data_IF_633773497132
#
_entry.id   IF_633773497132
#
_cell.length_a   1.000
_cell.length_b   1.000
_cell.length_c   1.000
_cell.angle_alpha   90.00
_cell.angle_beta   90.00
_cell.angle_gamma   90.00
#
_symmetry.space_group_name_H-M   'P 1'
#
loop_
_entity.id
_entity.type
_entity.pdbx_description
1 polymer ?
#
# COMPACT_ATOMS: atom_id res chain seq x y z
N UNK A 1 -7.25 61.52 9.78
CA UNK A 1 -7.05 62.75 8.43
C UNK A 1 -7.42 63.92 8.60
N UNK A 2 -8.15 64.83 9.38
CA UNK A 2 -8.05 66.37 9.22
C UNK A 2 -6.67 66.89 9.93
N UNK A 3 -6.49 66.07 11.01
CA UNK A 3 -4.88 66.71 11.96
C UNK A 3 -3.85 66.19 11.02
N UNK A 4 -3.49 65.46 10.21
CA UNK A 4 -2.43 65.25 9.65
C UNK A 4 -2.48 66.40 8.31
N UNK A 5 -3.39 66.72 7.65
CA UNK A 5 -3.95 67.75 6.80
C UNK A 5 -3.74 69.30 7.28
N UNK A 6 -4.03 69.58 8.81
CA UNK A 6 -3.54 70.84 9.70
C UNK A 6 -1.90 70.89 9.77
N UNK A 7 -1.50 69.48 10.38
CA UNK A 7 0.02 69.91 10.14
C UNK A 7 0.98 69.82 9.15
N UNK A 8 0.01 69.40 7.91
CA UNK A 8 1.00 69.21 6.62
C UNK A 8 0.80 70.83 6.67
N UNK A 9 -0.54 71.85 6.50
CA UNK A 9 -0.47 73.49 6.33
C UNK A 9 0.66 74.06 6.87
N UNK A 10 0.50 73.73 8.47
CA UNK A 10 1.34 74.64 9.13
C UNK A 10 2.87 74.55 8.95
N UNK A 11 3.53 73.76 8.31
CA UNK A 11 4.73 72.96 8.48
C UNK A 11 5.21 73.56 6.55
N UNK A 12 3.88 73.86 5.87
CA UNK A 12 4.88 74.72 4.77
C UNK A 12 5.10 75.76 4.87
N UNK A 13 4.27 76.61 5.17
CA UNK A 13 4.05 77.92 5.26
C UNK A 13 5.52 78.55 6.51
N UNK A 14 6.26 77.64 7.34
CA UNK A 14 7.56 77.62 7.77
C UNK A 14 8.54 77.11 6.74
N UNK A 15 9.88 78.10 6.14
CA UNK A 15 11.19 77.42 5.46
C UNK A 15 11.61 76.14 5.65
N UNK A 16 11.09 74.98 6.40
CA UNK A 16 11.42 74.36 7.45
C UNK A 16 11.27 72.98 6.29
N UNK A 17 11.99 73.04 5.04
CA UNK A 17 12.41 71.70 4.36
C UNK A 17 12.51 70.41 4.93
N UNK A 18 13.91 70.90 5.85
CA UNK A 18 14.29 69.58 6.70
C UNK A 18 13.38 68.58 7.65
N UNK A 19 12.62 69.66 8.49
CA UNK A 19 11.56 69.20 9.06
C UNK A 19 10.41 68.55 8.29
N UNK A 20 10.07 68.55 7.17
CA UNK A 20 9.40 68.03 6.23
C UNK A 20 9.30 66.51 5.52
N UNK A 21 11.59 66.49 5.32
CA UNK A 21 11.54 65.49 4.72
C UNK A 21 11.82 64.41 6.24
N UNK A 22 12.57 65.16 7.39
CA UNK A 22 12.11 63.81 8.67
C UNK A 22 11.13 63.35 8.94
N UNK A 23 9.72 63.87 8.21
CA UNK A 23 8.58 63.92 9.07
C UNK A 23 8.22 62.52 8.21
N UNK A 24 7.82 63.06 6.35
CA UNK A 24 7.82 61.95 5.26
C UNK A 24 8.37 60.69 5.26
N UNK A 25 10.06 60.91 6.15
CA UNK A 25 11.24 59.92 6.06
C UNK A 25 10.50 59.37 7.39
N UNK A 26 10.11 59.17 8.34
CA UNK A 26 9.40 58.65 9.44
C UNK A 26 8.17 58.38 9.03
N UNK A 27 7.05 58.80 8.02
CA UNK A 27 5.73 57.82 7.73
C UNK A 27 6.42 57.01 6.92
N UNK A 28 7.24 56.56 5.98
CA UNK A 28 7.97 55.78 4.80
C UNK A 28 8.36 54.86 6.37
N UNK A 29 9.28 54.83 7.32
CA UNK A 29 9.45 53.85 7.71
C UNK A 29 8.60 53.14 8.73
N UNK A 30 7.64 53.97 8.98
CA UNK A 30 6.68 53.40 9.55
C UNK A 30 5.52 52.68 8.73
N UNK A 31 5.87 52.46 7.24
CA UNK A 31 4.60 51.99 6.67
C UNK A 31 5.38 50.87 5.95
N UNK A 32 6.42 50.70 6.05
CA UNK A 32 7.50 49.58 5.90
C UNK A 32 7.44 48.74 6.87
N UNK A 33 7.32 49.51 8.72
CA UNK A 33 7.36 48.28 9.60
C UNK A 33 5.80 47.57 9.33
N UNK A 34 5.08 48.03 8.72
CA UNK A 34 3.57 47.49 9.20
C UNK A 34 3.68 46.60 8.38
N UNK A 35 4.08 47.16 6.75
CA UNK A 35 4.38 45.58 5.85
C UNK A 35 4.62 44.86 5.94
N UNK A 36 6.07 44.64 6.46
CA UNK A 36 7.04 43.89 6.72
C UNK A 36 6.09 43.13 8.02
N UNK A 37 5.84 43.42 9.02
CA UNK A 37 5.09 42.82 10.19
C UNK A 37 3.69 42.31 9.52
N UNK A 38 2.96 43.12 8.84
CA UNK A 38 1.85 42.00 7.80
C UNK A 38 2.70 40.54 7.21
N UNK A 39 3.40 41.16 6.37
CA UNK A 39 4.16 40.23 5.61
C UNK A 39 4.31 38.70 6.36
N UNK A 40 5.44 39.19 7.72
CA UNK A 40 5.41 37.82 9.05
C UNK A 40 4.84 37.38 9.41
N UNK A 41 3.50 38.32 9.42
CA UNK A 41 2.15 37.55 10.05
C UNK A 41 1.81 36.28 8.77
N UNK A 42 1.75 36.87 7.52
CA UNK A 42 1.30 36.09 6.95
C UNK A 42 1.85 34.88 6.65
N UNK A 43 3.23 34.99 6.50
CA UNK A 43 4.30 33.97 6.45
C UNK A 43 4.44 33.05 7.63
N UNK A 44 3.90 32.90 9.21
CA UNK A 44 4.02 32.19 9.67
C UNK A 44 2.38 31.43 9.70
N UNK A 45 1.44 32.19 9.30
CA UNK A 45 0.20 31.64 9.25
C UNK A 45 0.35 30.36 7.95
N UNK A 46 1.21 30.94 6.86
CA UNK A 46 0.79 29.79 5.87
C UNK A 46 1.89 28.88 6.26
N UNK A 47 2.94 28.81 7.42
CA UNK A 47 3.54 27.74 7.66
C UNK A 47 2.67 27.10 8.66
N UNK A 48 1.47 27.44 9.72
CA UNK A 48 1.13 27.08 10.76
C UNK A 48 0.33 26.01 9.55
N UNK A 49 -0.64 26.55 8.60
CA UNK A 49 -1.86 25.78 7.62
C UNK A 49 -0.86 24.93 6.95
N UNK A 50 0.63 24.81 6.29
CA UNK A 50 1.60 23.76 6.06
C UNK A 50 1.57 22.50 7.05
N UNK A 51 1.93 22.95 8.08
CA UNK A 51 2.17 21.74 9.46
C UNK A 51 0.83 21.17 9.74
N UNK A 52 -0.26 21.61 9.77
CA UNK A 52 -1.34 20.94 10.64
C UNK A 52 -2.11 20.99 8.79
N UNK A 53 -1.68 20.71 7.55
CA UNK A 53 -1.64 19.63 6.96
C UNK A 53 -0.77 19.12 6.68
N UNK A 54 0.16 18.72 6.74
CA UNK A 54 1.45 17.84 6.88
C UNK A 54 1.14 16.74 8.16
N UNK A 55 0.91 17.14 9.30
CA UNK A 55 0.33 16.14 10.53
C UNK A 55 -0.80 15.03 9.96
N UNK A 56 -1.67 15.65 9.24
CA UNK A 56 -2.85 15.06 8.82
C UNK A 56 -2.14 13.66 7.98
N UNK A 57 -1.07 14.14 7.18
CA UNK A 57 -0.25 13.30 6.08
C UNK A 57 -0.31 12.38 6.86
N UNK A 58 0.62 12.53 7.83
CA UNK A 58 1.74 11.38 8.53
C UNK A 58 0.35 11.02 9.52
N UNK A 59 -0.48 11.05 9.94
CA UNK A 59 -1.36 10.27 11.01
C UNK A 59 -2.15 9.46 9.72
N UNK A 60 -2.36 9.99 8.83
CA UNK A 60 -3.48 8.91 8.03
C UNK A 60 -2.41 7.98 6.98
N UNK A 61 -1.20 8.12 7.16
CA UNK A 61 -0.31 7.50 6.34
C UNK A 61 0.15 6.05 7.59
N UNK A 62 0.67 6.81 8.71
CA UNK A 62 0.39 5.96 9.76
C UNK A 62 -0.85 4.56 10.29
N UNK A 63 -1.72 5.17 10.15
CA UNK A 63 -2.67 4.48 10.00
C UNK A 63 -2.86 3.31 9.44
N UNK A 64 -2.66 3.46 7.84
CA UNK A 64 -2.37 2.48 6.72
C UNK A 64 -1.11 1.76 6.82
N UNK A 65 -0.16 2.18 7.25
CA UNK A 65 1.30 0.99 7.34
C UNK A 65 0.57 0.71 8.65
N UNK A 66 0.09 0.90 9.61
CA UNK A 66 -0.24 -0.01 10.73
C UNK A 66 -0.91 -1.60 10.34
N UNK A 67 -2.03 -0.65 9.98
CA UNK A 67 -3.33 -1.82 8.72
C UNK A 67 -1.94 -2.72 7.81
N UNK A 68 -1.74 -2.50 7.12
CA UNK A 68 -0.52 -3.25 6.52
C UNK A 68 0.20 -3.98 7.02
N UNK A 69 0.73 -3.34 8.27
CA UNK A 69 1.32 -4.50 8.94
C UNK A 69 1.27 -5.95 9.67
N UNK A 70 0.19 -5.42 9.73
CA UNK A 70 -0.79 -6.34 10.21
C UNK A 70 -1.64 -7.44 8.76
N UNK A 71 -1.81 -6.93 7.78
CA UNK A 71 -1.96 -7.70 6.70
C UNK A 71 -0.84 -8.85 6.06
N UNK A 72 0.17 -7.60 6.05
CA UNK A 72 1.64 -8.51 5.80
C UNK A 72 2.09 -9.74 6.36
N UNK A 73 1.83 -9.64 7.97
CA UNK A 73 1.81 -10.55 8.88
C UNK A 73 0.89 -11.99 8.29
N UNK A 74 0.01 -11.80 8.27
CA UNK A 74 -1.10 -12.46 7.57
C UNK A 74 -0.34 -13.37 6.05
N UNK A 75 -0.19 -12.19 5.36
CA UNK A 75 0.41 -12.76 3.92
C UNK A 75 1.65 -13.77 4.38
N UNK A 76 2.63 -13.49 5.18
CA UNK A 76 3.54 -14.17 5.46
C UNK A 76 3.11 -15.43 5.97
N UNK A 77 2.31 -15.94 7.01
CA UNK A 77 2.08 -16.56 7.23
C UNK A 77 1.32 -17.74 5.97
N UNK A 78 0.29 -17.20 5.67
CA UNK A 78 -0.31 -18.22 4.65
C UNK A 78 0.24 -18.56 3.60
N UNK A 79 1.30 -17.49 2.95
CA UNK A 79 2.29 -17.82 2.01
C UNK A 79 3.02 -18.94 2.10
N UNK A 80 3.75 -19.24 3.55
CA UNK A 80 4.86 -19.98 3.90
C UNK A 80 3.90 -21.39 4.17
N UNK A 81 2.85 -21.31 4.48
CA UNK A 81 2.12 -22.67 4.34
C UNK A 81 1.43 -23.01 2.84
N UNK A 82 1.39 -22.44 2.14
CA UNK A 82 1.29 -22.67 0.61
C UNK A 82 1.89 -23.26 -0.26
N UNK A 83 3.31 -22.75 0.16
CA UNK A 83 4.76 -23.31 -0.71
C UNK A 83 4.86 -24.79 0.21
N UNK A 84 4.57 -25.08 1.53
CA UNK A 84 4.54 -26.55 1.83
C UNK A 84 3.21 -27.08 1.11
N UNK A 85 2.10 -26.83 1.12
CA UNK A 85 1.40 -27.58 0.14
C UNK A 85 1.82 -27.60 -0.92
N UNK A 86 2.22 -26.82 -1.78
CA UNK A 86 2.09 -26.75 -2.77
C UNK A 86 3.71 -27.66 -3.54
N UNK A 87 4.58 -27.58 -2.15
CA UNK A 87 5.79 -28.85 -2.65
C UNK A 87 5.34 -30.09 -2.22
N UNK A 88 4.35 -30.24 -1.28
CA UNK A 88 3.99 -31.69 -1.14
C UNK A 88 3.14 -32.29 -2.26
N UNK A 89 2.41 -31.31 -3.00
CA UNK A 89 1.79 -31.75 -4.01
C UNK A 89 2.64 -32.37 -5.28
N UNK A 90 4.18 -31.61 -5.44
CA UNK A 90 4.59 -31.79 -6.37
C UNK A 90 5.78 -32.90 -6.33
N UNK A 91 5.77 -33.54 -5.04
CA UNK A 91 6.22 -34.72 -4.39
C UNK A 91 4.81 -35.64 -4.82
N UNK A 92 3.96 -35.69 -5.49
CA UNK A 92 2.78 -36.65 -6.05
C UNK A 92 3.19 -36.95 -7.28
N UNK A 93 3.24 -36.28 -7.90
CA UNK A 93 3.83 -36.15 -9.67
C UNK A 93 4.03 -37.48 -10.14
N UNK A 94 3.33 -37.75 -10.80
CA UNK A 94 3.95 -38.94 -11.58
C UNK A 94 3.05 -40.42 -10.45
N UNK A 95 2.58 -40.15 -9.32
CA UNK A 95 2.24 -41.50 -8.63
C UNK A 95 0.36 -41.47 -8.90
N UNK A 96 0.16 -43.02 -8.94
CA UNK A 96 -1.23 -43.30 -9.17
C UNK A 96 -1.88 -43.11 -8.51
N UNK A 97 -3.03 -42.42 -8.55
CA UNK A 97 -4.04 -42.20 -7.91
C UNK A 97 -4.72 -43.23 -6.26
N UNK A 98 -4.00 -44.67 -6.91
CA UNK A 98 -4.71 -45.96 -5.78
C UNK A 98 -3.23 -45.14 -4.68
N UNK A 99 -2.33 -44.57 -5.14
CA UNK A 99 -0.99 -44.23 -3.96
C UNK A 99 -1.19 -43.15 -3.18
N UNK A 100 -2.83 -42.60 -3.10
CA UNK A 100 -3.32 -41.24 -2.66
C UNK A 100 -3.42 -41.34 -1.05
N UNK A 101 -3.38 -40.82 -0.50
CA UNK A 101 -3.73 -41.17 1.16
C UNK A 101 -4.77 -39.89 0.81
N UNK A 102 -6.23 -40.73 1.36
CA UNK A 102 -6.73 -38.53 1.55
C UNK A 102 -6.27 -37.61 1.62
N UNK A 103 -5.45 -37.38 2.73
CA UNK A 103 -4.67 -36.24 2.92
C UNK A 103 -4.13 -35.63 1.81
N UNK A 104 -3.45 -36.91 1.11
CA UNK A 104 -2.53 -35.91 -0.59
C UNK A 104 -3.75 -35.77 -1.02
N UNK A 105 -4.73 -36.20 -1.69
CA UNK A 105 -5.98 -35.71 -2.44
C UNK A 105 -6.25 -34.75 -1.57
N UNK A 106 -6.53 -34.42 -0.26
CA UNK A 106 -7.03 -33.04 0.14
C UNK A 106 -6.22 -31.78 -0.10
N UNK A 107 -4.96 -32.37 -0.46
CA UNK A 107 -3.44 -30.95 -0.65
C UNK A 107 -3.74 -30.79 -2.52
N UNK A 108 -3.86 -31.79 -3.10
CA UNK A 108 -3.80 -31.65 -4.55
C UNK A 108 -4.84 -30.77 -4.97
N UNK A 109 -6.19 -30.98 -4.32
CA UNK A 109 -7.35 -29.78 -4.74
C UNK A 109 -7.43 -28.72 -4.03
N UNK A 110 -6.36 -28.61 -2.90
CA UNK A 110 -6.68 -27.00 -2.26
C UNK A 110 -5.60 -26.18 -3.14
N UNK A 111 -6.81 -25.30 -4.16
CA UNK A 111 -6.47 -24.16 -4.88
C UNK A 111 -6.30 -23.12 -4.52
N UNK A 112 -6.69 -23.30 -2.88
CA UNK A 112 -7.27 -21.66 -2.61
C UNK A 112 -6.20 -21.03 -2.51
N UNK A 113 -6.63 -19.58 -3.09
CA UNK A 113 -5.80 -18.54 -2.50
C UNK A 113 -6.62 -17.39 -2.15
N UNK A 114 -6.32 -16.95 -0.72
CA UNK A 114 -7.40 -15.71 -0.07
C UNK A 114 -6.77 -14.48 -0.99
N UNK A 115 -7.48 -13.78 -0.54
CA UNK A 115 -7.09 -12.44 -1.66
C UNK A 115 -6.52 -10.90 -0.71
N UNK A 116 -5.54 -11.15 -1.20
CA UNK A 116 -4.65 -9.63 -0.52
C UNK A 116 -5.31 -8.53 -0.59
N UNK A 117 -5.30 -7.35 0.03
CA UNK A 117 -5.88 -5.97 -0.19
C UNK A 117 -5.06 -5.39 0.81
N UNK A 118 -3.93 -4.97 -0.08
CA UNK A 118 -3.08 -4.18 1.06
C UNK A 118 -3.41 -2.75 0.62
N UNK A 119 -3.15 -1.76 1.68
CA UNK A 119 -3.82 -0.31 1.36
C UNK A 119 -2.75 0.47 0.90
N UNK A 120 -3.38 1.23 -0.13
CA UNK A 120 -2.47 2.29 -0.49
C UNK A 120 -2.96 4.02 -0.95
N UNK A 121 -4.04 3.91 -0.19
CA UNK A 121 -5.01 5.02 -0.69
C UNK A 121 -4.14 6.82 -0.09
N UNK A 122 -3.61 6.50 0.99
CA UNK A 122 -3.00 7.42 1.63
C UNK A 122 -1.82 7.67 0.88
N UNK A 123 -0.80 6.52 0.44
CA UNK A 123 0.66 7.01 0.02
C UNK A 123 0.56 7.03 -1.28
N UNK A 124 -0.32 7.20 -2.10
CA UNK A 124 -0.58 7.12 -3.41
C UNK A 124 -1.43 8.68 -3.52
N UNK A 125 -2.17 8.89 -2.46
CA UNK A 125 -2.46 10.54 -2.54
C UNK A 125 -1.41 11.66 -2.03
N UNK A 126 0.01 10.88 -1.16
CA UNK A 126 0.78 11.55 -1.07
C UNK A 126 1.97 11.98 -2.35
N UNK A 127 1.92 10.66 -3.27
CA UNK A 127 3.02 10.62 -4.45
C UNK A 127 2.13 11.43 -5.24
N UNK A 128 0.76 11.63 -5.70
CA UNK A 128 0.41 12.13 -6.89
C UNK A 128 -0.52 12.93 -6.83
N UNK A 129 -0.48 13.72 -5.70
CA UNK A 129 -1.24 14.77 -5.36
C UNK A 129 -0.23 16.59 -5.05
N UNK A 130 1.03 16.22 -5.45
CA UNK A 130 2.24 17.36 -5.38
C UNK A 130 2.38 17.47 -3.63
N UNK A 131 2.04 16.78 -3.07
CA UNK A 131 2.16 16.83 -0.97
C UNK A 131 3.30 16.00 -1.19
N UNK A 132 4.07 14.98 -2.01
CA UNK A 132 5.12 14.47 -1.78
C UNK A 132 6.07 15.59 -1.47
N UNK A 133 6.29 16.86 -1.87
CA UNK A 133 7.08 18.18 -2.15
C UNK A 133 7.02 18.95 -0.51
N UNK A 134 5.40 18.97 -0.48
CA UNK A 134 5.58 19.65 0.66
C UNK A 134 6.14 18.71 2.21
N UNK A 135 6.47 17.25 2.26
CA UNK A 135 7.72 16.97 3.12
C UNK A 135 8.51 17.76 3.54
N UNK A 136 9.21 17.61 4.40
CA UNK A 136 10.65 18.50 4.26
C UNK A 136 11.71 17.66 4.32
N UNK A 137 11.54 16.31 5.15
CA UNK A 137 12.13 15.35 4.84
C UNK A 137 12.61 14.42 3.84
N UNK A 138 14.35 14.78 3.14
CA UNK A 138 14.13 13.93 1.44
C UNK A 138 14.48 12.32 1.91
N UNK A 139 14.76 12.07 2.97
CA UNK A 139 14.97 10.69 3.76
C UNK A 139 13.55 10.05 3.82
N UNK A 140 12.69 10.74 4.48
CA UNK A 140 11.00 10.40 4.15
C UNK A 140 10.26 10.33 2.74
N UNK A 141 10.56 11.01 1.75
CA UNK A 141 10.17 11.00 0.34
C UNK A 141 10.66 10.08 0.00
N UNK A 142 11.93 9.50 0.26
CA UNK A 142 12.77 8.33 -0.25
C UNK A 142 11.94 6.77 -0.14
N UNK A 143 11.92 6.89 1.45
CA UNK A 143 10.78 5.82 1.99
C UNK A 143 10.23 5.75 1.17
N UNK A 144 8.78 6.71 1.23
CA UNK A 144 7.67 6.71 0.70
C UNK A 144 7.49 6.02 -0.72
N UNK A 145 8.38 6.71 -1.64
CA UNK A 145 8.44 6.72 -3.19
C UNK A 145 8.53 4.86 -3.03
N UNK A 146 9.87 4.73 -2.08
CA UNK A 146 10.10 3.28 -2.21
C UNK A 146 9.10 1.98 -1.83
N UNK A 147 8.51 2.85 -0.48
CA UNK A 147 7.77 1.58 -0.49
C UNK A 147 6.24 1.56 -0.93
N UNK A 148 6.08 2.25 -1.83
CA UNK A 148 4.75 2.17 -2.75
C UNK A 148 4.79 1.61 -4.01
N UNK A 149 6.25 1.62 -4.50
CA UNK A 149 6.71 0.65 -5.45
C UNK A 149 7.01 -0.67 -5.30
N UNK A 150 7.19 -1.16 -3.83
CA UNK A 150 6.85 -2.33 -3.55
C UNK A 150 5.44 -3.11 -2.92
N UNK A 151 4.54 -1.93 -2.56
CA UNK A 151 3.37 -2.58 -3.15
C UNK A 151 2.55 -2.78 -4.43
N UNK A 152 2.85 -1.87 -5.35
CA UNK A 152 2.77 -2.09 -6.91
C UNK A 152 3.57 -3.30 -7.08
N UNK A 153 4.45 -3.89 -6.85
CA UNK A 153 5.00 -5.22 -7.23
C UNK A 153 4.42 -5.93 -6.45
N UNK A 154 4.19 -5.99 -5.36
CA UNK A 154 3.13 -7.08 -4.99
C UNK A 154 2.27 -7.63 -5.12
N UNK A 155 0.67 -6.29 -5.60
CA UNK A 155 0.11 -5.98 -6.24
C UNK A 155 -0.39 -7.18 -8.21
N UNK A 156 1.05 -6.75 -8.51
CA UNK A 156 1.21 -7.25 -9.92
C UNK A 156 1.45 -8.57 -9.35
N UNK A 157 2.55 -9.54 -8.78
CA UNK A 157 2.27 -10.86 -8.02
C UNK A 157 1.56 -11.06 -7.72
N UNK A 158 0.72 -10.88 -7.12
CA UNK A 158 -0.74 -10.94 -6.26
C UNK A 158 -1.70 -11.72 -7.37
N UNK A 159 -1.90 -10.66 -8.61
CA UNK A 159 -2.51 -10.22 -9.69
C UNK A 159 -1.86 -11.95 -10.84
N UNK A 160 -0.82 -11.88 -10.67
CA UNK A 160 -0.15 -13.13 -11.87
C UNK A 160 -0.24 -14.51 -11.17
N UNK A 161 -0.42 -14.16 -9.62
CA UNK A 161 -0.96 -16.01 -8.95
C UNK A 161 -2.33 -16.13 -9.04
N UNK A 162 -3.13 -15.03 -8.57
CA UNK A 162 -4.86 -15.59 -9.31
C UNK A 162 -4.57 -15.77 -10.38
N UNK A 163 -3.95 -15.31 -11.65
CA UNK A 163 -4.33 -15.84 -13.22
C UNK A 163 -4.28 -17.12 -13.18
N UNK A 164 -2.86 -17.57 -12.40
CA UNK A 164 -2.04 -19.32 -12.45
C UNK A 164 -3.98 -19.84 -12.08
N UNK A 165 -3.98 -19.81 -10.80
CA UNK A 165 -5.60 -20.11 -10.27
C UNK A 165 -6.31 -20.18 -11.10
N UNK A 166 -6.66 -19.51 -11.39
CA UNK A 166 -8.11 -19.47 -12.01
C UNK A 166 -8.19 -20.00 -13.12
N UNK A 167 -6.85 -19.68 -13.97
CA UNK A 167 -6.56 -20.01 -15.73
C UNK A 167 -6.00 -21.02 -16.27
N UNK A 168 -4.82 -21.58 -15.13
CA UNK A 168 -4.39 -22.38 -15.52
C UNK A 168 -4.59 -24.31 -14.66
N UNK A 169 -4.62 -23.44 -13.84
CA UNK A 169 -4.79 -24.70 -12.70
C UNK A 169 -6.02 -25.38 -12.60
N UNK A 170 -6.95 -24.38 -12.29
CA UNK A 170 -8.63 -24.92 -11.99
C UNK A 170 -9.05 -25.67 -13.27
N UNK A 171 -8.93 -25.14 -14.43
CA UNK A 171 -9.80 -25.72 -15.44
C UNK A 171 -9.10 -27.21 -15.74
N UNK A 172 -7.79 -26.86 -15.66
CA UNK A 172 -7.02 -28.36 -15.78
C UNK A 172 -8.02 -29.26 -14.53
N UNK A 173 -7.66 -28.99 -13.02
CA UNK A 173 -8.25 -29.58 -12.03
C UNK A 173 -9.34 -30.33 -12.47
N UNK A 174 -10.62 -29.20 -13.05
CA UNK A 174 -11.68 -29.97 -13.07
C UNK A 174 -12.07 -30.58 -14.33
N UNK A 175 -11.31 -30.81 -14.74
CA UNK A 175 -11.22 -31.31 -16.60
C UNK A 175 -10.96 -33.27 -15.51
N UNK A 176 -10.01 -32.92 -14.73
CA UNK A 176 -9.54 -34.60 -14.22
C UNK A 176 -10.51 -35.00 -13.15
N UNK A 177 -10.57 -34.44 -11.77
CA UNK A 177 -11.02 -33.99 -10.77
C UNK A 177 -12.60 -33.59 -10.62
N UNK A 178 -14.04 -34.61 -10.64
CA UNK A 178 -14.72 -34.38 -9.98
C UNK A 178 -15.29 -33.98 -8.61
N UNK A 179 -15.99 -32.24 -8.87
CA UNK A 179 -15.81 -31.31 -7.88
C UNK A 179 -16.74 -32.10 -6.53
N UNK A 180 -17.72 -33.36 -7.29
CA UNK A 180 -18.25 -33.86 -5.97
C UNK A 180 -17.35 -34.26 -5.00
N UNK A 181 -16.19 -34.87 -5.40
CA UNK A 181 -15.10 -35.24 -4.47
C UNK A 181 -15.02 -34.13 -3.18
N UNK A 182 -15.34 -32.85 -3.23
CA UNK A 182 -15.39 -31.67 -2.63
C UNK A 182 -16.59 -31.11 -1.85
N UNK A 183 -17.50 -31.81 -2.12
CA UNK A 183 -18.72 -31.87 -1.00
C UNK A 183 -18.76 -32.51 0.06
N UNK A 184 -19.22 -31.86 1.23
CA UNK A 184 -19.24 -32.38 2.65
C UNK A 184 -20.11 -34.02 2.98
N UNK A 185 -19.47 -34.59 3.29
CA UNK A 185 -20.08 -36.16 3.86
C UNK A 185 -21.25 -35.83 4.36
N UNK A 186 -22.57 -35.72 3.67
CA UNK A 186 -24.29 -35.57 4.13
C UNK A 186 -24.95 -36.17 2.93
N UNK A 187 -25.65 -36.63 3.43
CA UNK A 187 -27.01 -37.39 2.99
C UNK A 187 -27.70 -36.71 2.13
N UNK A 188 -27.51 -35.26 1.77
CA UNK A 188 -28.08 -34.85 0.83
C UNK A 188 -27.64 -34.65 -0.48
N UNK A 189 -26.43 -35.00 -0.65
CA UNK A 189 -25.64 -35.28 -1.89
C UNK A 189 -25.60 -36.72 -2.43
N UNK A 190 -25.93 -37.74 -1.52
CA UNK A 190 -25.55 -39.06 -1.64
C UNK A 190 -26.11 -39.55 -3.27
N UNK A 191 -27.28 -39.03 -3.89
CA UNK A 191 -27.25 -39.33 -5.15
C UNK A 191 -26.36 -38.55 -6.12
N UNK A 192 -25.93 -37.26 -5.68
CA UNK A 192 -25.06 -37.11 -6.53
C UNK A 192 -23.73 -37.56 -6.46
N UNK A 193 -23.23 -37.75 -5.01
CA UNK A 193 -21.88 -38.81 -4.79
C UNK A 193 -21.98 -40.31 -5.64
N UNK A 194 -23.37 -40.55 -6.14
CA UNK A 194 -23.33 -42.11 -6.13
C UNK A 194 -23.26 -42.39 -7.35
N UNK A 195 -23.57 -41.09 -8.60
CA UNK A 195 -24.09 -40.94 -9.88
C UNK A 195 -22.85 -40.54 -10.77
N UNK A 196 -22.03 -39.90 -9.86
CA UNK A 196 -20.84 -38.66 -10.14
C UNK A 196 -20.03 -39.36 -11.21
N UNK A 197 -19.32 -38.98 -12.23
CA UNK A 197 -18.30 -39.50 -12.66
C UNK A 197 -16.68 -39.56 -11.74
N UNK A 198 -16.14 -40.36 -11.48
CA UNK A 198 -15.26 -40.18 -10.24
C UNK A 198 -13.91 -40.06 -10.97
N UNK A 199 -12.82 -39.06 -9.79
CA UNK A 199 -11.86 -38.21 -9.82
C UNK A 199 -10.57 -39.36 -10.77
N UNK A 200 -9.82 -38.57 -11.47
CA UNK A 200 -8.89 -39.18 -12.11
C UNK A 200 -7.27 -38.69 -11.59
N UNK A 201 -6.81 -38.51 -10.73
CA UNK A 201 -5.42 -38.24 -10.25
C UNK A 201 -4.55 -38.92 -10.99
N UNK A 202 -4.33 -39.85 -11.51
CA UNK A 202 -3.42 -39.96 -12.25
C UNK A 202 -3.13 -39.79 -13.41
N UNK A 203 -3.98 -39.01 -14.39
CA UNK A 203 -4.35 -38.72 -15.58
C UNK A 203 -3.55 -36.96 -15.14
N UNK A 204 -4.03 -36.66 -14.37
CA UNK A 204 -4.07 -35.36 -13.77
C UNK A 204 -2.34 -35.02 -13.61
N UNK A 205 -1.87 -35.55 -12.49
CA UNK A 205 -0.49 -36.05 -12.02
C UNK A 205 0.74 -36.22 -12.87
N UNK A 206 0.03 -37.10 -14.31
CA UNK A 206 1.09 -37.25 -15.35
C UNK A 206 0.80 -36.04 -16.79
N UNK A 207 -0.55 -34.89 -16.10
CA UNK A 207 -0.54 -33.83 -17.14
C UNK A 207 0.47 -32.68 -16.98
N UNK A 208 0.99 -32.64 -17.97
CA UNK A 208 2.32 -31.63 -18.10
C UNK A 208 2.33 -30.29 -18.12
N UNK A 209 1.26 -29.71 -18.35
CA UNK A 209 0.30 -28.20 -18.05
C UNK A 209 0.20 -27.87 -16.67
N UNK A 210 -0.70 -29.11 -16.10
CA UNK A 210 -0.77 -29.00 -14.85
C UNK A 210 0.41 -29.10 -14.14
N UNK A 211 1.64 -29.73 -14.13
CA UNK A 211 2.72 -30.39 -13.27
C UNK A 211 3.70 -28.28 -13.50
N UNK A 212 3.12 -27.73 -14.99
CA UNK A 212 4.00 -26.53 -15.16
C UNK A 212 3.45 -25.65 -14.19
N UNK A 213 1.94 -25.71 -13.99
CA UNK A 213 1.26 -24.18 -13.75
C UNK A 213 1.32 -24.65 -11.80
N UNK A 214 1.56 -25.87 -11.46
CA UNK A 214 1.57 -26.17 -10.40
C UNK A 214 3.19 -25.67 -9.52
N UNK A 215 4.21 -25.81 -10.33
CA UNK A 215 5.47 -25.05 -10.24
C UNK A 215 5.35 -23.58 -10.57
N UNK A 216 4.50 -23.27 -11.88
CA UNK A 216 4.55 -21.37 -11.63
C UNK A 216 4.11 -20.78 -10.37
N UNK A 217 3.34 -21.70 -9.68
CA UNK A 217 2.40 -21.05 -8.71
C UNK A 217 3.34 -21.19 -7.52
N UNK A 218 3.89 -22.10 -7.44
CA UNK A 218 5.18 -22.15 -6.33
C UNK A 218 6.37 -21.57 -6.61
N UNK A 219 6.33 -20.86 -7.77
CA UNK A 219 7.74 -19.63 -7.50
C UNK A 219 7.20 -18.58 -7.49
N UNK A 220 6.30 -18.62 -8.04
CA UNK A 220 5.45 -17.12 -7.79
C UNK A 220 4.84 -16.88 -6.76
N UNK A 221 4.52 -17.94 -5.40
CA UNK A 221 3.86 -17.91 -4.26
C UNK A 221 5.24 -17.73 -3.71
N UNK A 222 6.77 -18.08 -3.76
CA UNK A 222 7.91 -17.49 -2.76
C UNK A 222 8.01 -16.53 -3.62
N UNK A 223 8.17 -15.71 -5.01
CA UNK A 223 8.15 -14.51 -4.87
C UNK A 223 7.42 -13.35 -3.90
N UNK A 224 6.22 -13.52 -4.21
CA UNK A 224 5.26 -12.87 -3.54
C UNK A 224 5.50 -13.14 -1.77
N UNK A 225 6.16 -14.18 -1.34
CA UNK A 225 6.26 -14.03 0.07
C UNK A 225 7.92 -12.95 0.55
N UNK A 226 8.82 -13.56 -0.54
CA UNK A 226 9.72 -12.46 -0.62
C UNK A 226 9.28 -11.44 -0.59
N UNK A 227 8.47 -10.64 -1.33
CA UNK A 227 7.90 -9.19 -1.54
C UNK A 227 7.44 -8.82 -0.12
N UNK A 228 6.28 -9.79 0.10
CA UNK A 228 5.52 -9.37 1.51
C UNK A 228 6.79 -8.92 2.99
N UNK A 229 8.12 -9.65 2.69
CA UNK A 229 9.24 -9.69 3.64
C UNK A 229 9.43 -8.33 3.50
N UNK A 230 9.86 -7.87 2.57
CA UNK A 230 10.81 -6.48 2.25
C UNK A 230 9.52 -5.31 2.63
N UNK A 231 7.93 -5.67 2.23
CA UNK A 231 7.44 -4.61 2.73
C UNK A 231 6.97 -4.64 4.05
N UNK A 232 7.02 -5.60 4.81
CA UNK A 232 6.87 -5.87 6.60
C UNK A 232 8.38 -4.81 6.95
N UNK A 233 9.79 -5.13 6.42
CA UNK A 233 10.30 -4.16 6.84
C UNK A 233 10.75 -2.89 6.40
N UNK A 234 9.93 -2.32 5.49
CA UNK A 234 9.89 -1.02 4.65
C UNK A 234 8.98 -0.61 5.68
N UNK A 235 7.63 -1.28 6.03
CA UNK A 235 6.50 -0.60 6.68
C UNK A 235 7.13 -0.57 8.20
N UNK A 236 7.83 -0.91 9.01
CA UNK A 236 8.62 -0.52 10.09
C UNK A 236 9.61 0.38 10.10
N UNK A 237 10.52 0.33 9.07
CA UNK A 237 11.91 1.67 8.73
C UNK A 237 10.63 2.91 8.97
N UNK A 238 9.39 3.26 8.06
CA UNK A 238 8.64 3.89 7.74
C UNK A 238 8.03 4.62 8.69
N UNK A 239 7.31 3.95 9.65
CA UNK A 239 6.58 4.10 10.76
C UNK A 239 7.77 4.39 11.76
N UNK A 240 8.91 3.74 11.93
CA UNK A 240 9.46 4.79 13.11
C UNK A 240 10.61 6.19 12.64
N UNK A 241 10.50 6.58 11.32
CA UNK A 241 10.86 7.63 10.71
C UNK A 241 10.01 8.50 11.26
N UNK A 242 8.26 8.28 10.80
CA UNK A 242 7.48 9.28 10.77
C UNK A 242 6.85 9.51 12.28
N UNK A 243 7.33 8.46 12.98
CA UNK A 243 6.84 8.78 14.84
C UNK A 243 8.27 9.87 15.34
N UNK A 244 9.55 10.08 14.54
CA UNK A 244 10.34 10.90 14.70
C UNK A 244 10.13 12.82 14.24
N UNK A 245 9.32 12.32 12.95
CA UNK A 245 8.58 13.60 12.83
C UNK A 245 7.42 14.27 13.13
N UNK A 246 6.99 13.51 14.23
CA UNK A 246 4.98 13.63 15.09
C UNK A 246 5.69 14.36 16.48
N UNK A 247 7.15 14.07 16.58
CA UNK A 247 7.57 14.40 18.09
C UNK A 247 8.37 15.81 17.85
#
# INVERSE_FOLDING_TARGET
>A
MKLLRKLRRKLMDARKFKSYALYALGEIVLIVFAVSIAWKINDLNDIRINNLEEDKIYINLNEELETNLRLVKRIIEEDSQKIIYLENTLNYIGKRGTELSKSAKDSIINIADPTFDLQDSSINSIVSTSKLETIESTKLKDLIASYLAKIELFKSEDAQVKTIVSNKIKPILEKHISLVDLLPDNIKYNHVKVHAVGSNYTALLSNKEYQNSVIDRLLRTQNRLALARTIRSKTKTLISHLNQELK
#
